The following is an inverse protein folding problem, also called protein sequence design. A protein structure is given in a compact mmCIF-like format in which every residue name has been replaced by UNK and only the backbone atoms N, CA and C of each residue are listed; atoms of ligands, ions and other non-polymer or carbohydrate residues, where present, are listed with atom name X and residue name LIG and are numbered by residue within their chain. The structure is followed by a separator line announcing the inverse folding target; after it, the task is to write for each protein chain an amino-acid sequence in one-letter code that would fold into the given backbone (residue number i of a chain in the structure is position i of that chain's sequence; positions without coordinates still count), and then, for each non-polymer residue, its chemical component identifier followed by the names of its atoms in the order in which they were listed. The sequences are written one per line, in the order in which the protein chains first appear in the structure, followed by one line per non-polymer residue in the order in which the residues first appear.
data_IF_201000792819
#
_entry.id   IF_201000792819
#
_cell.length_a   1.000
_cell.length_b   1.000
_cell.length_c   1.000
_cell.angle_alpha   90.00
_cell.angle_beta   90.00
_cell.angle_gamma   90.00
#
_symmetry.space_group_name_H-M   'P 1'
#
loop_
_entity.id
_entity.type
_entity.pdbx_description
1 polymer ?
#
# COMPACT_ATOMS: atom_id res chain seq x y z
N UNK A 1 10.39 1.89 6.45
CA UNK A 1 10.77 2.07 7.59
C UNK A 1 9.68 3.55 8.65
N UNK A 2 9.40 2.92 9.41
CA UNK A 2 8.46 3.51 10.38
C UNK A 2 8.87 4.33 11.48
N UNK A 3 8.71 6.21 11.27
CA UNK A 3 8.64 6.92 12.48
C UNK A 3 7.53 6.72 13.68
N UNK A 4 7.63 5.86 14.29
CA UNK A 4 6.63 5.59 15.89
C UNK A 4 6.22 6.75 17.10
N UNK A 5 6.24 7.49 17.36
CA UNK A 5 5.60 8.31 18.41
C UNK A 5 5.65 7.83 19.43
N UNK A 6 7.07 7.57 20.58
CA UNK A 6 7.40 6.40 21.66
C UNK A 6 6.05 6.61 22.92
N UNK A 7 5.67 7.80 22.61
CA UNK A 7 4.12 8.49 24.03
C UNK A 7 3.42 7.50 23.78
N UNK A 8 2.69 7.21 22.03
CA UNK A 8 1.18 7.33 21.95
C UNK A 8 0.90 5.82 20.75
N UNK A 9 2.52 5.28 20.51
CA UNK A 9 2.55 4.38 19.48
C UNK A 9 2.18 4.42 17.96
N UNK A 10 1.60 5.79 18.10
CA UNK A 10 1.28 6.41 16.86
C UNK A 10 2.38 6.81 15.65
N UNK A 11 1.73 6.00 14.46
CA UNK A 11 2.92 6.14 13.20
C UNK A 11 2.55 7.44 12.93
N UNK A 12 4.00 8.03 13.01
CA UNK A 12 4.04 9.86 12.29
C UNK A 12 4.29 9.36 10.60
N UNK A 13 5.33 8.59 10.61
CA UNK A 13 5.86 8.91 8.90
C UNK A 13 6.00 7.25 8.99
N UNK A 14 6.05 6.91 7.24
CA UNK A 14 6.34 5.86 6.60
C UNK A 14 7.20 6.33 5.59
N UNK A 15 8.36 6.30 5.60
CA UNK A 15 9.57 6.08 4.56
C UNK A 15 9.61 4.41 4.17
N UNK A 16 9.30 4.40 2.30
CA UNK A 16 9.73 3.23 1.92
C UNK A 16 11.67 3.35 1.45
N UNK A 17 12.09 1.94 1.10
CA UNK A 17 13.11 2.19 0.20
C UNK A 17 13.15 1.77 -1.33
N UNK A 18 13.74 3.06 -1.88
CA UNK A 18 13.76 3.21 -3.82
C UNK A 18 14.92 3.20 -3.75
N UNK A 19 15.18 3.85 -4.98
CA UNK A 19 16.90 4.25 -5.33
C UNK A 19 17.37 4.93 -5.55
N UNK A 20 16.76 6.24 -4.60
CA UNK A 20 17.12 7.35 -4.08
C UNK A 20 17.44 7.07 -2.71
N UNK A 21 17.53 5.99 -2.26
CA UNK A 21 18.03 5.91 -0.72
C UNK A 21 19.34 6.03 -0.63
N UNK A 22 19.34 6.97 0.24
CA UNK A 22 20.94 7.34 0.71
C UNK A 22 20.47 8.18 2.37
N UNK A 23 22.06 7.19 3.00
CA UNK A 23 22.37 7.38 4.42
C UNK A 23 23.19 8.31 4.83
N UNK A 24 23.48 9.54 5.13
CA UNK A 24 24.50 10.50 5.74
C UNK A 24 24.36 11.16 6.51
N UNK A 25 25.68 11.58 7.14
CA UNK A 25 26.14 12.17 8.22
C UNK A 25 27.09 13.42 8.47
N UNK A 26 27.05 14.26 6.82
CA UNK A 26 27.70 15.33 6.93
C UNK A 26 27.35 16.54 7.76
N UNK A 27 28.05 17.05 8.14
CA UNK A 27 27.50 18.39 8.49
C UNK A 27 26.88 19.16 7.30
N UNK A 28 27.17 19.62 6.68
CA UNK A 28 26.73 20.30 5.09
C UNK A 28 25.65 19.59 5.42
N UNK A 29 25.21 18.38 4.95
CA UNK A 29 23.54 17.87 4.36
C UNK A 29 22.78 17.80 5.59
N UNK A 30 23.54 17.63 6.99
CA UNK A 30 22.55 17.48 8.43
C UNK A 30 22.28 18.79 9.27
N UNK A 31 23.16 19.93 9.11
CA UNK A 31 23.01 21.04 9.51
C UNK A 31 23.82 20.74 11.13
N UNK A 32 24.07 19.63 11.72
CA UNK A 32 23.79 19.30 13.26
C UNK A 32 25.17 18.12 13.26
N UNK A 33 26.01 18.50 14.18
CA UNK A 33 27.23 18.04 14.68
C UNK A 33 26.61 16.67 14.91
N UNK A 34 25.83 15.89 15.34
CA UNK A 34 25.16 13.84 15.39
C UNK A 34 24.21 14.16 14.52
N UNK A 35 23.98 14.92 13.25
CA UNK A 35 22.91 14.78 12.76
C UNK A 35 23.05 13.42 12.08
N UNK A 36 21.89 12.70 11.69
CA UNK A 36 22.15 11.41 10.49
C UNK A 36 20.73 12.22 9.35
N UNK A 37 21.22 12.29 8.29
CA UNK A 37 20.12 12.03 6.74
C UNK A 37 19.77 11.03 6.83
N UNK A 38 18.70 10.76 6.60
CA UNK A 38 18.31 9.91 5.65
C UNK A 38 17.35 10.27 4.07
N UNK A 39 17.72 10.11 3.10
CA UNK A 39 17.00 10.39 1.63
C UNK A 39 16.23 9.51 1.07
N UNK A 40 15.12 9.52 0.23
CA UNK A 40 14.46 8.61 -0.39
C UNK A 40 14.10 9.28 -2.02
N UNK A 41 13.46 8.84 -3.34
CA UNK A 41 12.69 9.99 -4.09
C UNK A 41 11.77 10.96 -3.66
N UNK A 42 11.26 10.27 -2.60
CA UNK A 42 9.66 11.38 -2.18
C UNK A 42 9.90 12.25 -0.85
N UNK A 43 11.23 12.14 -0.23
CA UNK A 43 11.39 12.41 1.00
C UNK A 43 12.48 12.30 1.50
N UNK A 44 12.61 13.56 2.44
CA UNK A 44 14.23 14.00 3.20
C UNK A 44 14.04 13.83 4.90
N UNK A 45 14.51 13.29 5.50
CA UNK A 45 14.42 13.05 7.08
C UNK A 45 15.69 13.69 7.81
N UNK A 46 15.92 14.46 8.49
CA UNK A 46 17.07 14.76 9.47
C UNK A 46 16.60 14.33 10.81
N UNK A 47 17.82 13.26 11.35
CA UNK A 47 17.73 12.66 12.93
C UNK A 47 18.62 13.45 13.33
N UNK A 48 18.65 14.13 14.62
CA UNK A 48 19.54 14.22 15.71
C UNK A 48 19.52 13.05 16.48
N UNK A 49 21.18 12.46 16.58
CA UNK A 49 21.51 11.62 17.31
C UNK A 49 22.57 11.91 18.83
N UNK A 50 22.65 11.02 19.49
CA UNK A 50 22.66 11.52 21.43
C UNK A 50 24.31 11.42 21.06
N UNK A 51 24.89 10.56 20.31
CA UNK A 51 26.64 10.49 20.12
C UNK A 51 26.79 10.18 18.50
N UNK A 52 28.19 10.79 18.31
CA UNK A 52 28.44 9.97 17.06
C UNK A 52 28.60 8.52 17.09
N UNK A 53 28.62 8.25 18.39
CA UNK A 53 29.04 6.08 18.30
C UNK A 53 27.63 6.39 17.58
N UNK A 54 26.40 6.39 18.21
CA UNK A 54 24.95 5.86 18.06
C UNK A 54 25.14 6.41 16.55
N UNK A 55 25.20 7.54 15.76
CA UNK A 55 25.12 7.51 14.68
C UNK A 55 25.61 6.93 13.67
N UNK A 56 26.66 6.21 14.04
CA UNK A 56 27.57 5.45 13.06
C UNK A 56 27.05 4.02 13.23
N UNK A 57 26.54 3.65 14.34
CA UNK A 57 25.52 2.68 14.74
C UNK A 57 24.59 1.81 13.89
N UNK A 58 23.08 3.01 13.73
CA UNK A 58 22.52 3.75 12.88
C UNK A 58 22.87 3.78 11.31
N UNK A 59 23.73 4.26 10.62
CA UNK A 59 24.01 4.36 9.05
C UNK A 59 24.69 2.81 8.99
N UNK A 60 25.27 2.10 9.81
CA UNK A 60 25.92 0.51 9.70
C UNK A 60 25.07 0.05 9.70
N UNK A 61 23.85 0.27 10.08
CA UNK A 61 22.41 -0.68 10.37
C UNK A 61 21.31 -0.44 9.27
N UNK A 62 21.31 0.41 8.95
CA UNK A 62 21.08 1.13 6.96
C UNK A 62 21.24 0.77 6.32
N UNK A 63 22.95 0.80 6.14
CA UNK A 63 23.11 0.06 4.98
C UNK A 63 23.40 -1.30 5.22
N UNK A 64 23.25 -1.94 5.90
CA UNK A 64 23.11 -3.39 6.26
C UNK A 64 21.62 -3.85 5.60
N UNK A 65 20.94 -3.26 5.91
CA UNK A 65 19.38 -3.30 5.68
C UNK A 65 19.10 -2.97 3.95
N UNK A 66 19.75 -2.22 3.51
CA UNK A 66 19.86 -1.41 2.56
C UNK A 66 20.46 -2.27 1.19
N UNK A 67 21.57 -3.22 1.77
CA UNK A 67 22.54 -4.23 1.28
C UNK A 67 21.58 -5.68 1.22
N UNK A 68 20.63 -6.29 2.48
CA UNK A 68 20.60 -7.40 2.26
C UNK A 68 18.47 -7.35 2.17
N UNK A 69 17.96 -6.46 3.08
CA UNK A 69 16.80 -7.12 2.93
C UNK A 69 15.42 -6.09 1.87
N UNK A 70 16.12 -4.85 1.39
CA UNK A 70 15.61 -3.53 0.34
C UNK A 70 17.04 -3.58 -0.64
N UNK A 71 17.68 -4.91 -0.89
CA UNK A 71 18.30 -4.37 -2.18
C UNK A 71 17.30 -4.56 -3.49
N UNK A 72 16.04 -5.15 -3.79
CA UNK A 72 15.50 -5.25 -4.16
C UNK A 72 14.88 -3.94 -4.95
N UNK A 73 14.57 -3.25 -4.06
CA UNK A 73 14.01 -1.86 -4.33
C UNK A 73 15.07 -0.53 -4.50
N UNK A 74 16.65 -0.94 -3.90
CA UNK A 74 17.36 -0.10 -3.77
C UNK A 74 18.17 -0.05 -5.29
N UNK A 75 18.39 -1.45 -6.25
CA UNK A 75 19.26 -1.61 -6.65
C UNK A 75 18.74 -1.01 -8.33
N UNK A 76 19.33 -0.89 -9.19
CA UNK A 76 18.91 -0.44 -10.63
C UNK A 76 18.77 -1.92 -11.39
N UNK A 77 16.85 -1.73 -11.04
CA UNK A 77 16.20 -3.21 -12.08
C UNK A 77 16.08 -2.46 -13.43
N UNK A 78 15.51 -3.85 -14.29
CA UNK A 78 15.53 -3.57 -16.16
C UNK A 78 14.39 -2.76 -15.90
N UNK A 79 14.70 -1.63 -17.13
CA UNK A 79 14.04 -0.85 -17.40
C UNK A 79 13.67 0.54 -16.43
N UNK A 80 14.47 0.66 -15.34
CA UNK A 80 14.27 1.93 -14.29
C UNK A 80 12.94 1.12 -13.50
N UNK A 81 12.90 0.27 -13.43
CA UNK A 81 11.55 -0.04 -13.10
C UNK A 81 11.88 -0.56 -11.22
N UNK A 82 10.82 0.04 -10.10
CA UNK A 82 11.41 -0.28 -8.71
C UNK A 82 10.70 -1.68 -8.41
N UNK A 83 10.21 -2.53 -9.11
CA UNK A 83 11.03 -3.94 -8.35
C UNK A 83 11.50 -4.52 -10.00
N UNK A 84 12.50 -5.79 -8.68
CA UNK A 84 13.37 -6.80 -9.39
C UNK A 84 12.46 -7.56 -10.84
N UNK A 85 12.93 -8.61 -11.42
CA UNK A 85 12.74 -9.50 -12.77
C UNK A 85 12.51 -10.76 -11.03
N UNK A 86 11.65 -11.64 -11.18
CA UNK A 86 11.22 -12.49 -10.19
C UNK A 86 11.41 -14.10 -11.42
N UNK A 87 12.01 -14.86 -11.03
CA UNK A 87 11.91 -15.68 -11.98
C UNK A 87 11.39 -16.86 -11.21
N UNK A 88 10.86 -18.16 -11.42
CA UNK A 88 9.49 -19.37 -11.23
C UNK A 88 9.11 -19.16 -11.12
N UNK A 89 7.89 -17.95 -11.23
CA UNK A 89 6.69 -17.29 -10.81
C UNK A 89 5.85 -18.01 -11.50
N UNK A 90 4.78 -18.43 -10.94
CA UNK A 90 3.22 -18.90 -12.16
C UNK A 90 2.66 -17.85 -12.04
N UNK A 91 1.97 -17.65 -13.07
CA UNK A 91 1.17 -16.70 -13.76
C UNK A 91 0.10 -17.17 -14.67
N UNK A 92 -0.97 -16.51 -14.80
CA UNK A 92 -2.17 -17.16 -15.47
C UNK A 92 -2.92 -15.93 -16.05
N UNK A 93 -3.15 -16.19 -17.05
CA UNK A 93 -3.44 -14.70 -18.07
C UNK A 93 -5.08 -14.77 -18.32
N UNK A 94 -6.05 -14.26 -18.25
CA UNK A 94 -7.29 -14.10 -18.49
C UNK A 94 -7.87 -13.34 -19.86
N UNK A 95 -8.21 -14.17 -20.36
CA UNK A 95 -9.40 -13.65 -21.74
C UNK A 95 -10.22 -12.87 -21.17
N UNK A 96 -10.69 -11.84 -21.10
CA UNK A 96 -12.09 -11.53 -20.98
C UNK A 96 -12.04 -11.17 -19.23
N UNK A 97 -14.39 -10.66 -19.14
CA UNK A 97 -13.93 -10.74 -17.81
C UNK A 97 -14.42 -11.82 -16.67
N UNK A 98 -14.49 -12.69 -17.44
CA UNK A 98 -15.62 -13.67 -16.65
C UNK A 98 -14.79 -15.06 -15.90
N UNK A 99 -13.73 -15.36 -16.75
CA UNK A 99 -12.51 -15.96 -15.98
C UNK A 99 -11.60 -15.40 -14.76
N UNK A 100 -11.53 -13.84 -15.10
CA UNK A 100 -10.58 -13.18 -14.56
C UNK A 100 -11.70 -12.77 -13.32
N UNK A 101 -12.59 -12.38 -13.49
CA UNK A 101 -13.91 -12.08 -11.79
C UNK A 101 -14.07 -13.14 -10.98
N UNK A 102 -13.92 -14.24 -11.93
CA UNK A 102 -14.69 -15.57 -11.05
C UNK A 102 -13.17 -16.35 -10.05
N UNK A 103 -12.33 -16.11 -10.98
CA UNK A 103 -10.71 -16.20 -9.65
C UNK A 103 -10.32 -15.37 -9.45
N UNK A 104 -10.49 -13.85 -9.16
CA UNK A 104 -10.05 -12.70 -8.22
C UNK A 104 -11.21 -13.20 -7.51
N UNK A 105 -12.89 -13.12 -7.49
CA UNK A 105 -13.73 -13.73 -6.10
C UNK A 105 -13.18 -15.35 -5.08
N UNK A 106 -12.87 -15.76 -5.59
CA UNK A 106 -12.19 -17.24 -5.29
C UNK A 106 -11.32 -16.67 -4.34
N UNK A 107 -10.21 -15.85 -4.87
CA UNK A 107 -8.64 -15.22 -4.36
C UNK A 107 -9.33 -14.35 -2.90
N UNK A 108 -10.46 -13.68 -3.03
CA UNK A 108 -11.38 -13.01 -1.92
C UNK A 108 -11.73 -13.46 -0.57
N UNK A 109 -12.49 -14.38 -1.58
CA UNK A 109 -13.23 -15.84 -0.65
C UNK A 109 -11.92 -16.24 0.69
N UNK A 110 -10.52 -16.40 0.32
CA UNK A 110 -9.74 -17.30 0.43
C UNK A 110 -8.86 -16.11 1.65
N UNK A 111 -8.97 -15.41 1.12
CA UNK A 111 -8.38 -14.19 2.01
C UNK A 111 -7.98 -14.15 3.32
N UNK A 112 -6.81 -14.05 3.93
CA UNK A 112 -6.89 -14.31 5.77
C UNK A 112 -6.65 -13.40 6.46
N UNK A 113 -5.78 -12.15 5.46
CA UNK A 113 -5.37 -10.88 6.47
C UNK A 113 -5.54 -9.78 5.68
N UNK A 114 -5.17 -9.17 4.69
CA UNK A 114 -5.59 -8.65 3.69
C UNK A 114 -5.59 -8.61 2.44
N UNK A 115 -6.70 -7.47 2.41
CA UNK A 115 -7.27 -7.48 0.96
C UNK A 115 -6.80 -5.85 0.01
N UNK A 116 -5.89 -6.10 -0.75
CA UNK A 116 -5.88 -4.21 -1.30
C UNK A 116 -6.30 -4.16 -2.92
N UNK A 117 -7.23 -3.38 -2.83
CA UNK A 117 -7.87 -3.34 -3.96
C UNK A 117 -7.34 -1.87 -4.28
N UNK A 118 -6.96 -1.27 -6.08
CA UNK A 118 -6.66 -0.34 -6.37
C UNK A 118 -7.62 -0.20 -8.12
N UNK A 119 -8.68 0.97 -8.15
CA UNK A 119 -10.02 1.03 -9.11
C UNK A 119 -9.73 2.04 -9.32
N UNK A 120 -9.99 2.55 -11.02
CA UNK A 120 -10.86 3.64 -11.38
C UNK A 120 -12.09 4.00 -11.23
N UNK A 121 -12.62 3.01 -11.14
CA UNK A 121 -14.22 2.84 -11.51
C UNK A 121 -14.36 1.52 -10.85
N UNK A 122 -14.86 1.52 -9.50
CA UNK A 122 -15.63 0.12 -8.76
C UNK A 122 -17.03 0.27 -8.35
N UNK A 123 -17.76 -0.48 -9.02
CA UNK A 123 -19.19 -0.77 -8.69
C UNK A 123 -19.12 -2.01 -7.62
N UNK A 124 -19.47 -1.63 -6.12
CA UNK A 124 -19.60 -2.32 -5.21
C UNK A 124 -20.71 -3.66 -5.27
N UNK A 125 -21.66 -3.50 -5.96
CA UNK A 125 -22.54 -4.59 -6.35
C UNK A 125 -22.53 -4.96 -7.21
N UNK A 126 -21.24 -5.60 -8.23
CA UNK A 126 -20.67 -6.10 -8.93
C UNK A 126 -20.99 -7.69 -8.87
N UNK A 127 -21.33 -8.63 -9.74
CA UNK A 127 -21.69 -10.18 -9.13
C UNK A 127 -20.14 -10.54 -10.24
N UNK A 128 -19.70 -10.97 -9.23
CA UNK A 128 -18.07 -11.69 -9.46
C UNK A 128 -18.29 -12.98 -10.35
N UNK A 129 -19.05 -13.73 -9.95
CA UNK A 129 -19.59 -15.44 -10.72
C UNK A 129 -20.88 -14.98 -11.28
N UNK A 130 -21.62 -15.82 -12.70
CA UNK A 130 -22.62 -15.50 -13.24
C UNK A 130 -22.56 -17.04 -13.83
N UNK A 131 -23.85 -17.38 -14.03
CA UNK A 131 -25.17 -16.65 -13.97
C UNK A 131 -25.50 -16.39 -12.81
N UNK A 132 -25.93 -15.54 -12.37
CA UNK A 132 -26.60 -15.37 -10.79
C UNK A 132 -27.51 -16.18 -9.99
N UNK A 133 -27.23 -17.02 -9.67
CA UNK A 133 -28.23 -17.83 -8.28
C UNK A 133 -28.98 -16.81 -7.85
N UNK A 134 -30.07 -16.88 -7.03
CA UNK A 134 -30.80 -15.77 -6.34
C UNK A 134 -29.91 -15.37 -4.73
N UNK A 135 -29.22 -15.40 -4.75
CA UNK A 135 -28.21 -15.26 -3.67
C UNK A 135 -26.97 -14.53 -3.70
N UNK A 136 -26.89 -13.16 -3.17
CA UNK A 136 -25.76 -12.29 -3.47
C UNK A 136 -24.54 -12.35 -2.88
N UNK A 137 -23.94 -13.88 -3.11
CA UNK A 137 -23.15 -14.57 -2.23
C UNK A 137 -21.67 -13.65 -3.33
N UNK A 138 -21.79 -13.98 -4.15
CA UNK A 138 -20.56 -13.65 -5.56
C UNK A 138 -20.77 -11.72 -5.72
N UNK A 139 -21.60 -11.61 -4.96
CA UNK A 139 -21.49 -9.80 -4.80
C UNK A 139 -20.53 -9.30 -4.13
N UNK A 140 -19.54 -8.09 -4.86
CA UNK A 140 -18.09 -8.01 -4.40
C UNK A 140 -18.27 -7.33 -2.99
N UNK A 141 -19.31 -6.36 -3.06
CA UNK A 141 -19.57 -5.79 -1.36
C UNK A 141 -19.92 -6.91 -0.36
N UNK A 142 -20.55 -8.20 -0.77
CA UNK A 142 -20.90 -9.06 -0.17
C UNK A 142 -19.85 -9.66 0.59
N UNK A 143 -18.89 -10.28 -0.66
CA UNK A 143 -17.42 -10.89 -0.51
C UNK A 143 -17.02 -10.10 0.68
N UNK A 144 -16.65 -8.86 0.72
CA UNK A 144 -15.97 -7.91 1.31
C UNK A 144 -16.13 -8.07 2.85
N UNK A 145 -17.58 -7.47 2.90
CA UNK A 145 -18.31 -7.47 4.25
C UNK A 145 -18.02 -9.29 5.06
N UNK A 146 -18.08 -10.03 4.23
CA UNK A 146 -17.98 -11.91 4.95
C UNK A 146 -16.58 -11.36 5.84
N UNK A 147 -15.62 -11.01 4.50
CA UNK A 147 -14.27 -10.93 5.15
C UNK A 147 -14.08 -10.47 6.13
N UNK A 148 -14.55 -8.78 6.19
CA UNK A 148 -14.39 -7.84 7.27
C UNK A 148 -14.59 -8.40 8.36
N UNK A 149 -15.96 -8.82 8.53
CA UNK A 149 -16.84 -9.78 9.67
C UNK A 149 -15.53 -10.89 10.22
N UNK A 150 -15.28 -11.92 9.31
CA UNK A 150 -13.81 -12.42 9.65
C UNK A 150 -12.22 -11.63 10.35
N UNK A 151 -12.48 -10.40 10.17
CA UNK A 151 -10.91 -9.29 10.45
C UNK A 151 -10.15 -9.27 9.33
N UNK A 152 -10.40 -9.98 8.08
CA UNK A 152 -9.57 -9.43 7.07
C UNK A 152 -10.03 -7.66 7.16
N UNK A 153 -8.80 -7.21 7.15
CA UNK A 153 -8.40 -6.17 7.01
C UNK A 153 -8.76 -5.72 5.15
N UNK A 154 -9.20 -4.61 4.71
CA UNK A 154 -9.79 -4.34 3.38
C UNK A 154 -9.17 -2.47 3.42
N UNK A 155 -8.57 -2.87 2.38
CA UNK A 155 -8.34 -1.21 2.00
C UNK A 155 -8.40 -0.95 0.02
N UNK A 156 -9.08 -0.22 -0.09
CA UNK A 156 -9.52 0.38 -1.31
C UNK A 156 -9.10 1.78 -1.44
N UNK A 157 -8.18 1.83 -2.79
CA UNK A 157 -7.80 3.09 -3.17
C UNK A 157 -8.43 3.64 -4.32
N UNK A 158 -9.36 4.64 -4.48
CA UNK A 158 -10.13 5.03 -5.65
C UNK A 158 -9.43 6.17 -6.27
N UNK A 159 -9.94 6.18 -7.74
CA UNK A 159 -9.80 7.64 -8.27
C UNK A 159 -10.87 8.69 -7.80
N UNK A 160 -10.51 9.81 -7.38
CA UNK A 160 -11.41 10.64 -7.43
C UNK A 160 -11.63 11.16 -8.60
N UNK A 161 -12.54 11.56 -9.27
CA UNK A 161 -13.48 11.98 -10.44
C UNK A 161 -13.29 13.83 -9.97
N UNK A 162 -13.61 14.52 -11.15
CA UNK A 162 -14.22 15.13 -11.61
C UNK A 162 -15.22 15.62 -11.41
N UNK A 163 -16.50 15.11 -10.60
CA UNK A 163 -18.01 14.94 -10.45
C UNK A 163 -18.61 15.68 -12.00
N UNK A 164 -18.48 16.45 -12.41
CA UNK A 164 -19.17 17.53 -13.76
C UNK A 164 -19.10 16.52 -14.63
N UNK A 165 -17.54 16.16 -14.79
CA UNK A 165 -17.00 15.53 -15.90
C UNK A 165 -17.21 13.83 -16.18
N UNK A 166 -17.33 13.17 -15.17
CA UNK A 166 -17.43 11.91 -14.92
C UNK A 166 -18.37 11.25 -14.11
N UNK A 167 -19.45 10.14 -14.45
CA UNK A 167 -20.29 10.00 -13.51
C UNK A 167 -19.79 8.46 -12.60
N UNK A 168 -18.67 8.23 -12.56
CA UNK A 168 -18.15 7.24 -11.86
C UNK A 168 -18.71 6.90 -10.15
N UNK A 169 -19.10 7.93 -9.62
CA UNK A 169 -19.81 8.39 -8.17
C UNK A 169 -18.57 7.36 -7.09
N UNK A 170 -17.33 7.88 -7.13
CA UNK A 170 -16.24 6.90 -6.28
C UNK A 170 -16.88 7.69 -5.11
N UNK A 171 -17.83 8.40 -4.53
CA UNK A 171 -18.22 8.79 -3.40
C UNK A 171 -19.18 7.73 -2.83
N UNK A 172 -20.25 7.06 -3.69
CA UNK A 172 -20.92 6.06 -3.47
C UNK A 172 -20.41 5.00 -3.50
N UNK A 173 -19.18 4.40 -3.87
CA UNK A 173 -18.65 3.33 -3.87
C UNK A 173 -18.15 3.19 -2.57
N UNK A 174 -17.31 4.49 -1.94
CA UNK A 174 -16.70 4.56 -0.85
C UNK A 174 -17.64 4.38 0.44
N UNK A 175 -18.72 4.89 0.62
CA UNK A 175 -20.20 5.12 1.33
C UNK A 175 -20.86 3.26 1.34
N UNK A 176 -20.61 2.84 0.19
CA UNK A 176 -21.53 1.64 0.07
C UNK A 176 -20.74 0.71 1.04
N UNK A 177 -19.08 0.21 0.11
CA UNK A 177 -18.40 -0.51 0.88
C UNK A 177 -17.62 -0.30 2.62
N UNK A 178 -17.96 0.97 3.09
CA UNK A 178 -17.84 1.22 4.40
C UNK A 178 -18.74 0.95 5.63
N UNK A 179 -19.70 0.98 4.67
CA UNK A 179 -21.05 1.37 5.49
C UNK A 179 -21.41 -0.02 6.63
N UNK A 180 -21.03 -0.97 6.15
CA UNK A 180 -21.18 -2.25 7.27
C UNK A 180 -20.13 -2.36 7.96
N UNK A 181 -18.89 -2.32 7.83
CA UNK A 181 -17.61 -2.94 8.33
C UNK A 181 -16.82 -1.70 8.50
N UNK A 182 -16.71 -0.05 8.59
CA UNK A 182 -15.90 0.32 8.60
C UNK A 182 -14.66 0.08 9.72
N UNK A 183 -14.72 0.01 10.23
CA UNK A 183 -13.41 -0.66 11.39
C UNK A 183 -12.34 -1.82 10.29
N UNK A 184 -12.81 -2.53 9.58
CA UNK A 184 -12.23 -3.00 8.51
C UNK A 184 -11.66 -2.98 7.11
N UNK A 185 -12.97 -1.91 6.93
CA UNK A 185 -12.75 -1.47 5.51
C UNK A 185 -12.63 -0.04 5.89
N UNK A 186 -11.40 0.14 4.70
CA UNK A 186 -10.94 1.54 4.84
C UNK A 186 -10.89 2.16 3.19
N UNK A 187 -11.89 3.23 2.73
CA UNK A 187 -11.58 3.86 1.48
C UNK A 187 -10.80 4.91 1.35
N UNK A 188 -10.10 5.12 0.65
CA UNK A 188 -9.10 6.44 0.18
C UNK A 188 -9.36 7.20 -1.26
N UNK A 189 -9.49 7.99 -0.77
CA UNK A 189 -9.30 8.90 -2.98
C UNK A 189 -8.07 9.21 -3.25
N UNK A 190 -7.18 8.60 -4.57
CA UNK A 190 -6.02 9.20 -4.67
C UNK A 190 -5.95 10.67 -4.97
N UNK A 191 -5.20 11.59 -4.06
CA UNK A 191 -4.98 12.87 -4.40
C UNK A 191 -5.34 13.49 -2.56
N UNK A 192 -6.41 12.82 -2.21
CA UNK A 192 -6.92 12.93 -0.80
C UNK A 192 -6.05 13.00 0.37
N UNK A 193 -5.71 14.09 1.11
CA UNK A 193 -5.17 14.43 2.03
C UNK A 193 -5.21 13.04 2.97
N UNK A 194 -4.79 11.83 3.58
CA UNK A 194 -4.98 11.17 4.35
C UNK A 194 -5.72 10.49 4.97
N UNK A 195 -5.41 9.65 5.90
CA UNK A 195 -6.24 8.83 6.60
C UNK A 195 -6.74 9.56 7.92
#
# INVERSE_FOLDING_TARGET
MGYICPKDGLIKCVMLFDSGFEVSSSMYATGLSHGLQIATLSRQIVIKCWTKRNRMEWITYFKEVANNQARDFIQNNRYNSFAPERVSVDASWFVDGSSYMSAVADALEDAKEEIFIADWWLSPEIYMKRPFQDCDHWRLDKILERKAAAGVKVFVLLYKEVELALGINSYYSKQQLVAAHHDNIKVCHLGSKGF
#
